data_IF_090522246427
#
_entry.id   IF_090522246427
#
_cell.length_a   1.000
_cell.length_b   1.000
_cell.length_c   1.000
_cell.angle_alpha   90.00
_cell.angle_beta   90.00
_cell.angle_gamma   90.00
#
_symmetry.space_group_name_H-M   'P 1'
#
loop_
_entity.id
_entity.type
_entity.pdbx_description
1 polymer ?
#
# COMPACT_ATOMS: atom_id res chain seq x y z
N UNK A 1 25.27 -3.39 -5.71
CA UNK A 1 24.13 -4.44 -5.78
C UNK A 1 23.77 -4.35 -7.10
N UNK A 2 23.58 -5.72 -7.50
CA UNK A 2 22.79 -6.22 -8.78
C UNK A 2 21.35 -4.95 -9.25
N UNK A 3 22.00 -4.47 -10.92
CA UNK A 3 21.16 -4.26 -11.47
C UNK A 3 19.66 -4.81 -11.24
N UNK A 4 18.35 -4.39 -11.20
CA UNK A 4 17.09 -5.04 -11.26
C UNK A 4 16.97 -5.52 -12.60
N UNK A 5 16.60 -6.70 -12.49
CA UNK A 5 16.20 -7.58 -13.57
C UNK A 5 14.80 -7.23 -13.68
N UNK A 6 14.14 -6.53 -15.09
CA UNK A 6 12.76 -5.96 -15.40
C UNK A 6 12.29 -7.72 -15.77
N UNK A 7 12.94 -8.48 -16.93
CA UNK A 7 12.06 -9.82 -17.41
C UNK A 7 11.84 -10.77 -16.36
N UNK A 8 13.02 -10.68 -15.29
CA UNK A 8 12.62 -11.78 -14.64
C UNK A 8 11.39 -11.20 -13.25
N UNK A 9 11.26 -10.24 -13.44
CA UNK A 9 9.75 -9.65 -12.94
C UNK A 9 8.43 -9.83 -13.33
N UNK A 10 8.65 -9.44 -14.49
CA UNK A 10 8.01 -9.90 -15.65
C UNK A 10 7.10 -11.62 -15.94
N UNK A 11 8.00 -12.92 -15.69
CA UNK A 11 8.14 -13.69 -15.71
C UNK A 11 7.43 -14.13 -14.34
N UNK A 12 7.55 -13.10 -13.32
CA UNK A 12 7.14 -13.84 -11.69
C UNK A 12 6.03 -12.84 -11.52
N UNK A 13 5.68 -11.95 -12.46
CA UNK A 13 4.12 -11.27 -12.54
C UNK A 13 2.95 -11.55 -12.47
N UNK A 14 1.60 -11.34 -11.80
CA UNK A 14 0.41 -12.13 -12.12
C UNK A 14 -0.21 -11.77 -10.91
N UNK A 15 -1.30 -12.29 -10.61
CA UNK A 15 -2.43 -12.08 -9.93
C UNK A 15 -2.02 -13.02 -8.82
N UNK A 16 -2.41 -12.18 -7.61
CA UNK A 16 -2.48 -12.94 -6.39
C UNK A 16 -2.49 -13.92 -6.26
N UNK A 17 -2.79 -15.15 -6.05
CA UNK A 17 -3.25 -16.61 -5.96
C UNK A 17 -4.08 -16.91 -4.93
N UNK A 18 -5.60 -17.09 -5.19
CA UNK A 18 -6.61 -17.32 -4.46
C UNK A 18 -7.08 -18.42 -4.66
N UNK A 19 -7.28 -19.10 -5.52
CA UNK A 19 -7.92 -20.04 -5.70
C UNK A 19 -7.52 -21.69 -4.68
N UNK A 20 -5.97 -21.43 -4.38
CA UNK A 20 -5.60 -22.18 -3.64
C UNK A 20 -6.23 -22.05 -1.75
N UNK A 21 -7.04 -21.01 -1.35
CA UNK A 21 -7.19 -20.83 -0.53
C UNK A 21 -8.61 -21.48 0.28
N UNK A 22 -8.62 -21.71 1.59
CA UNK A 22 -9.91 -22.77 2.05
C UNK A 22 -10.68 -21.08 2.32
N UNK A 23 -11.90 -21.38 1.44
CA UNK A 23 -12.89 -20.40 1.70
C UNK A 23 -13.90 -20.73 2.73
N UNK A 24 -13.91 -22.15 2.95
CA UNK A 24 -15.08 -22.93 4.04
C UNK A 24 -14.18 -21.91 5.59
N UNK A 25 -12.97 -22.87 5.46
CA UNK A 25 -12.27 -22.17 7.08
C UNK A 25 -12.61 -20.23 7.15
N UNK A 26 -12.32 -19.71 6.23
CA UNK A 26 -12.14 -17.95 5.87
C UNK A 26 -14.30 -17.48 6.80
N UNK A 27 -14.83 -18.42 6.19
CA UNK A 27 -16.07 -18.10 6.53
C UNK A 27 -16.94 -18.75 7.68
N UNK A 28 -15.65 -19.54 8.11
CA UNK A 28 -16.23 -20.54 9.82
C UNK A 28 -15.41 -19.43 10.52
N UNK A 29 -13.92 -18.93 10.35
CA UNK A 29 -13.72 -17.88 11.26
C UNK A 29 -13.63 -16.58 11.46
N UNK A 30 -14.48 -15.95 10.16
CA UNK A 30 -14.86 -14.80 9.86
C UNK A 30 -14.04 -13.81 10.08
N UNK A 31 -14.04 -12.39 10.16
CA UNK A 31 -13.65 -11.12 10.40
C UNK A 31 -14.65 -10.50 11.81
N UNK A 32 -13.15 -9.85 12.33
CA UNK A 32 -14.38 -8.62 13.62
C UNK A 32 -14.30 -7.35 12.18
N UNK A 33 -14.90 -6.53 13.09
CA UNK A 33 -15.33 -5.41 12.73
C UNK A 33 -14.45 -4.31 12.35
N UNK A 34 -13.15 -4.53 12.83
CA UNK A 34 -12.02 -3.96 13.03
C UNK A 34 -11.27 -3.91 11.94
N UNK A 35 -10.80 -5.58 11.42
CA UNK A 35 -10.38 -6.51 10.15
C UNK A 35 -11.05 -5.49 8.72
N UNK A 36 -12.60 -5.69 8.82
CA UNK A 36 -13.79 -5.86 7.74
C UNK A 36 -13.52 -3.83 7.53
N UNK A 37 -13.32 -3.14 8.35
CA UNK A 37 -13.07 -1.73 7.96
C UNK A 37 -11.23 -1.37 7.68
N UNK A 38 -10.41 -1.90 7.96
CA UNK A 38 -8.83 -2.03 7.39
C UNK A 38 -8.96 -2.55 6.55
N UNK A 39 -9.61 -3.68 5.93
CA UNK A 39 -9.57 -4.32 4.59
C UNK A 39 -10.31 -3.54 3.99
N UNK A 40 -11.64 -2.46 4.00
CA UNK A 40 -12.07 -1.95 2.90
C UNK A 40 -11.37 -1.04 2.70
N UNK A 41 -10.62 0.04 3.54
CA UNK A 41 -9.67 0.71 3.69
C UNK A 41 -8.17 0.46 2.24
N UNK A 42 -8.03 -0.92 2.68
CA UNK A 42 -6.75 -1.48 1.77
C UNK A 42 -7.17 -1.50 0.17
N UNK A 43 -8.31 -2.07 0.09
CA UNK A 43 -9.20 -2.53 -0.95
C UNK A 43 -9.53 -1.48 -1.54
N UNK A 44 -9.46 0.06 -1.57
CA UNK A 44 -10.29 0.97 -1.84
C UNK A 44 -9.15 1.92 -2.11
N UNK A 45 -8.05 1.87 -1.17
CA UNK A 45 -6.77 2.28 -1.56
C UNK A 45 -6.21 1.48 -2.79
N UNK A 46 -6.00 0.18 -3.25
CA UNK A 46 -5.60 -0.64 -4.19
C UNK A 46 -6.33 -0.25 -5.97
N UNK A 47 -7.59 0.09 -5.06
CA UNK A 47 -8.27 0.51 -6.09
C UNK A 47 -8.63 1.92 -6.69
N UNK A 48 -7.94 2.64 -6.23
CA UNK A 48 -7.76 4.23 -6.39
C UNK A 48 -6.39 4.61 -7.14
N UNK A 49 -5.53 3.59 -6.63
CA UNK A 49 -4.60 3.86 -7.33
C UNK A 49 -4.31 3.35 -8.62
N UNK A 50 -5.26 2.98 -9.30
CA UNK A 50 -5.55 2.71 -10.87
C UNK A 50 -5.67 3.72 -11.71
N UNK A 51 -6.56 4.37 -10.80
CA UNK A 51 -7.24 5.77 -10.79
C UNK A 51 -5.77 6.77 -11.94
N UNK A 52 -5.02 6.90 -10.88
CA UNK A 52 -3.74 7.42 -11.58
C UNK A 52 -2.63 6.89 -12.86
N UNK A 53 -3.32 5.80 -13.25
CA UNK A 53 -2.68 5.33 -13.66
C UNK A 53 -1.70 5.86 -15.58
N UNK A 54 -2.95 6.42 -15.86
CA UNK A 54 -2.70 7.49 -17.08
C UNK A 54 -1.72 8.72 -16.49
N UNK A 55 -1.55 8.85 -15.17
CA UNK A 55 -0.41 10.25 -15.01
C UNK A 55 0.61 9.72 -14.50
N UNK A 56 0.76 8.48 -14.16
CA UNK A 56 1.90 7.66 -13.74
C UNK A 56 2.50 7.61 -15.56
N UNK A 57 2.07 6.83 -16.48
CA UNK A 57 2.68 6.55 -17.53
C UNK A 57 2.58 8.13 -18.13
N UNK A 58 2.16 9.44 -17.55
CA UNK A 58 2.59 10.64 -18.51
C UNK A 58 3.83 11.23 -18.53
N UNK A 59 3.97 11.90 -19.66
CA UNK A 59 5.66 12.41 -19.68
C UNK A 59 6.41 11.76 -19.95
N UNK A 60 7.92 11.67 -18.84
CA UNK A 60 9.11 11.37 -18.93
C UNK A 60 9.03 9.70 -18.91
N UNK A 61 7.88 9.53 -18.21
CA UNK A 61 7.88 7.91 -17.35
C UNK A 61 7.63 6.85 -19.12
N UNK A 62 7.30 7.45 -19.97
CA UNK A 62 6.78 7.14 -21.42
C UNK A 62 8.18 6.15 -22.06
N UNK A 63 8.86 6.81 -21.62
CA UNK A 63 9.86 7.03 -22.66
C UNK A 63 11.04 5.92 -22.12
N UNK A 64 11.12 5.49 -21.00
CA UNK A 64 12.03 4.19 -20.32
C UNK A 64 10.53 3.14 -20.84
N UNK A 65 11.66 1.90 -21.14
CA UNK A 65 10.43 0.39 -21.25
C UNK A 65 10.51 -0.34 -20.47
N UNK A 66 11.66 0.23 -19.43
CA UNK A 66 11.42 -0.93 -18.34
C UNK A 66 10.26 -0.59 -17.20
N UNK A 67 10.19 1.30 -17.13
CA UNK A 67 8.92 1.77 -16.53
C UNK A 67 7.69 1.57 -17.28
N UNK A 68 7.26 1.29 -18.31
CA UNK A 68 6.39 0.65 -19.03
C UNK A 68 6.18 -0.31 -18.78
N UNK A 69 6.64 -1.23 -18.85
CA UNK A 69 6.02 -3.02 -18.38
C UNK A 69 6.17 -2.95 -17.11
N UNK A 70 7.13 -2.40 -16.46
CA UNK A 70 7.25 -2.19 -14.62
C UNK A 70 5.34 -2.04 -14.44
N UNK A 71 4.97 -0.55 -14.77
CA UNK A 71 3.70 -0.26 -14.64
C UNK A 71 2.10 -0.95 -14.99
N UNK A 72 2.35 -1.69 -16.08
CA UNK A 72 1.83 -2.48 -16.95
C UNK A 72 1.24 -3.66 -16.31
N UNK A 73 2.62 -4.54 -15.75
CA UNK A 73 2.34 -5.59 -14.68
C UNK A 73 1.55 -5.13 -13.85
N UNK A 74 2.37 -4.23 -12.92
CA UNK A 74 1.77 -3.78 -11.73
C UNK A 74 0.41 -3.46 -11.08
N UNK A 75 -0.08 -2.47 -12.26
CA UNK A 75 -1.46 -2.59 -12.07
C UNK A 75 -2.62 -3.55 -12.16
N UNK A 76 -1.87 -4.28 -12.80
CA UNK A 76 -2.73 -5.67 -13.51
C UNK A 76 -2.59 -6.60 -11.71
N UNK A 77 -1.62 -6.55 -11.14
CA UNK A 77 -1.33 -7.01 -9.37
C UNK A 77 -2.27 -6.09 -8.57
N UNK A 78 -2.28 -4.96 -8.81
CA UNK A 78 -2.65 -3.69 -7.92
C UNK A 78 -4.48 -4.17 -7.75
N UNK A 79 -4.60 -4.44 -9.08
CA UNK A 79 -6.33 -4.90 -9.18
C UNK A 79 -6.35 -6.27 -8.56
N UNK A 80 -6.04 -6.92 -8.66
CA UNK A 80 -6.28 -8.58 -8.47
C UNK A 80 -6.13 -8.26 -6.52
N UNK A 81 -5.25 -7.41 -6.26
CA UNK A 81 -4.85 -6.99 -4.73
C UNK A 81 -6.75 -6.85 -3.69
N UNK A 82 -6.52 -5.92 -4.77
CA UNK A 82 -8.46 -5.22 -4.55
C UNK A 82 -9.40 -6.41 -4.28
N UNK A 83 -9.37 -6.97 -5.79
CA UNK A 83 -10.60 -7.91 -5.68
C UNK A 83 -10.56 -8.97 -4.73
N UNK A 84 -8.89 -9.43 -4.27
CA UNK A 84 -9.07 -10.50 -3.53
C UNK A 84 -9.32 -10.27 -2.00
N UNK A 85 -8.98 -9.04 -1.72
CA UNK A 85 -9.74 -8.09 -0.58
C UNK A 85 -11.22 -8.39 -0.82
N UNK A 86 -11.78 -7.74 -2.14
CA UNK A 86 -13.20 -7.35 -1.71
C UNK A 86 -13.96 -9.19 -1.53
N UNK A 87 -13.90 -10.44 -2.30
CA UNK A 87 -13.99 -11.09 -2.29
C UNK A 87 -13.86 -11.93 -0.77
N UNK A 88 -12.66 -11.65 0.21
CA UNK A 88 -12.43 -12.45 1.50
C UNK A 88 -13.50 -11.32 2.30
N UNK A 89 -13.53 -9.99 2.03
CA UNK A 89 -14.41 -9.72 2.57
C UNK A 89 -15.81 -9.94 2.57
N UNK A 90 -16.48 -10.60 0.96
CA UNK A 90 -17.85 -10.56 1.15
C UNK A 90 -18.41 -12.32 1.37
N UNK A 91 -17.01 -12.98 1.37
CA UNK A 91 -17.20 -14.39 1.97
C UNK A 91 -17.19 -14.32 3.68
N UNK A 92 -16.42 -13.52 4.16
CA UNK A 92 -16.71 -13.36 5.78
C UNK A 92 -17.87 -12.40 6.06
N UNK A 93 -19.17 -12.00 4.90
CA UNK A 93 -20.47 -11.38 5.27
C UNK A 93 -20.37 -10.31 5.27
N UNK A 94 -18.90 -9.64 4.51
CA UNK A 94 -18.76 -7.57 4.60
C UNK A 94 -18.90 -7.54 3.10
N UNK A 95 -20.25 -7.85 1.85
CA UNK A 95 -20.02 -7.62 0.88
C UNK A 95 -19.79 -5.96 0.54
N UNK A 96 -19.07 -5.80 -0.71
CA UNK A 96 -19.49 -4.32 -1.22
C UNK A 96 -20.90 -3.96 -1.54
N UNK A 97 -21.15 -2.81 -1.82
CA UNK A 97 -22.50 -2.27 -2.64
C UNK A 97 -21.95 -2.24 -3.80
N UNK A 98 -23.45 -2.89 -4.59
CA UNK A 98 -23.24 -2.86 -5.59
C UNK A 98 -22.52 -1.83 -6.54
N UNK A 99 -22.79 -0.35 -6.26
CA UNK A 99 -22.37 0.79 -6.25
C UNK A 99 -20.60 1.18 -6.17
N UNK A 100 -20.37 0.46 -5.05
CA UNK A 100 -19.05 0.72 -4.27
C UNK A 100 -17.96 1.01 -5.17
N UNK A 101 -17.40 0.62 -6.04
CA UNK A 101 -16.40 0.86 -6.85
C UNK A 101 -16.84 2.56 -7.56
N UNK A 102 -18.09 2.52 -8.34
CA UNK A 102 -18.08 3.92 -8.61
C UNK A 102 -18.55 4.89 -7.78
N UNK A 103 -18.87 4.73 -6.31
CA UNK A 103 -18.92 5.90 -5.69
C UNK A 103 -16.91 6.40 -4.79
N UNK A 104 -16.68 4.81 -4.82
CA UNK A 104 -14.87 5.12 -4.77
C UNK A 104 -14.28 6.03 -5.73
N UNK A 105 -14.71 5.58 -6.83
CA UNK A 105 -13.74 6.53 -8.04
C UNK A 105 -14.56 7.49 -8.37
N UNK A 106 -15.61 7.61 -8.15
CA UNK A 106 -16.75 9.18 -8.36
C UNK A 106 -16.42 10.14 -7.20
N UNK A 107 -16.06 9.52 -6.30
CA UNK A 107 -15.64 10.56 -4.71
C UNK A 107 -14.40 11.46 -4.94
N UNK A 108 -13.52 11.49 -5.57
CA UNK A 108 -12.60 11.94 -6.22
C UNK A 108 -13.23 13.25 -6.68
N UNK A 109 -13.28 14.33 -5.90
CA UNK A 109 -13.96 16.33 -5.81
C UNK A 109 -13.52 16.37 -7.24
N UNK A 110 -14.21 17.35 -7.72
CA UNK A 110 -13.88 18.41 -8.58
C UNK A 110 -12.61 19.45 -8.74
N UNK A 111 -12.31 19.31 -6.96
CA UNK A 111 -10.95 19.80 -6.47
C UNK A 111 -10.12 19.08 -6.91
N UNK A 112 -9.54 17.90 -6.80
CA UNK A 112 -9.04 16.53 -6.88
C UNK A 112 -8.11 16.70 -8.35
N UNK A 113 -9.42 16.59 -9.57
CA UNK A 113 -9.81 16.77 -10.80
C UNK A 113 -8.70 17.88 -11.17
N UNK A 114 -9.04 19.10 -10.49
CA UNK A 114 -8.19 20.27 -10.96
C UNK A 114 -6.41 20.18 -10.43
N UNK A 115 -6.12 19.97 -9.34
CA UNK A 115 -4.67 19.45 -8.31
C UNK A 115 -4.17 17.90 -9.12
N UNK A 116 -5.24 17.17 -9.93
CA UNK A 116 -4.42 16.10 -10.71
C UNK A 116 -4.19 16.45 -12.24
N UNK A 117 -4.78 17.54 -12.85
CA UNK A 117 -4.28 18.33 -13.97
C UNK A 117 -3.56 19.10 -14.12
N UNK A 118 -3.13 19.84 -12.87
CA UNK A 118 -1.96 20.73 -12.38
C UNK A 118 -0.62 19.72 -12.53
N UNK A 119 -1.10 18.78 -11.47
CA UNK A 119 -0.18 17.57 -11.18
C UNK A 119 0.37 16.78 -12.57
N UNK A 120 -0.25 16.75 -13.84
CA UNK A 120 0.05 16.13 -14.78
C UNK A 120 1.20 16.89 -15.67
N UNK A 121 0.56 18.37 -15.76
CA UNK A 121 1.81 19.39 -16.46
C UNK A 121 3.39 18.80 -15.64
N UNK A 122 3.27 18.53 -14.56
CA UNK A 122 4.72 18.76 -13.73
C UNK A 122 5.67 17.43 -13.84
N UNK A 123 4.56 16.34 -14.41
CA UNK A 123 5.32 15.30 -15.08
C UNK A 123 6.18 15.47 -16.75
N UNK A 124 5.49 16.77 -17.09
CA UNK A 124 6.40 16.95 -18.38
C UNK A 124 7.19 17.89 -17.98
N UNK A 125 7.10 18.79 -17.18
CA UNK A 125 7.85 19.38 -17.22
C UNK A 125 10.01 19.45 -16.88
N UNK A 126 10.14 18.04 -16.65
CA UNK A 126 11.49 17.71 -16.36
C UNK A 126 11.57 16.48 -16.32
N UNK A 127 12.59 15.76 -16.94
CA UNK A 127 12.83 14.04 -16.70
C UNK A 127 12.80 13.50 -15.40
N UNK A 128 13.80 14.61 -14.53
CA UNK A 128 13.48 14.36 -13.21
C UNK A 128 12.66 14.43 -12.26
N UNK A 129 11.67 14.55 -12.74
CA UNK A 129 10.03 14.13 -11.87
C UNK A 129 9.97 12.63 -11.93
N UNK A 130 10.89 11.73 -13.08
CA UNK A 130 10.65 10.42 -12.89
C UNK A 130 11.45 10.24 -11.57
N UNK A 131 12.54 10.91 -11.16
CA UNK A 131 13.12 10.35 -10.14
C UNK A 131 12.21 10.69 -8.61
N UNK A 132 11.61 11.56 -8.60
CA UNK A 132 10.24 12.07 -7.80
C UNK A 132 9.09 10.71 -7.82
N UNK A 133 8.69 10.26 -8.81
CA UNK A 133 7.76 9.17 -9.44
C UNK A 133 8.28 7.86 -8.40
N UNK A 134 9.59 7.56 -8.86
CA UNK A 134 10.16 6.70 -8.43
C UNK A 134 10.57 6.27 -6.90
N UNK A 135 11.05 7.05 -6.13
CA UNK A 135 11.10 7.70 -4.73
C UNK A 135 9.47 7.63 -4.00
N UNK A 136 8.43 8.24 -4.41
CA UNK A 136 7.32 7.84 -3.86
C UNK A 136 7.13 6.35 -4.02
N UNK A 137 6.91 6.22 -5.23
CA UNK A 137 6.60 4.87 -5.55
C UNK A 137 7.29 3.80 -4.26
N UNK A 138 8.52 3.59 -4.29
CA UNK A 138 9.31 2.75 -2.95
C UNK A 138 8.86 3.23 -1.77
N UNK A 139 8.60 4.64 -1.17
CA UNK A 139 8.15 4.73 -0.14
C UNK A 139 6.33 4.00 0.03
N UNK A 140 5.81 4.15 -0.77
CA UNK A 140 4.48 3.45 -0.84
C UNK A 140 4.32 1.88 -0.59
N UNK A 141 4.90 1.35 -1.65
CA UNK A 141 4.79 0.12 -1.60
C UNK A 141 5.85 -0.42 -0.16
N UNK A 142 6.74 0.15 0.20
CA UNK A 142 7.03 -0.22 1.68
C UNK A 142 6.28 -0.34 2.93
N UNK A 143 5.29 0.81 2.74
CA UNK A 143 4.49 0.88 3.62
C UNK A 143 3.48 0.28 3.65
N UNK A 144 2.97 -0.62 2.35
CA UNK A 144 2.07 -1.03 2.03
C UNK A 144 2.47 -2.72 2.71
N UNK A 145 2.96 -3.18 2.42
CA UNK A 145 3.96 -4.25 2.74
C UNK A 145 4.45 -4.66 4.32
N UNK A 146 4.22 -3.22 4.90
CA UNK A 146 4.44 -3.64 6.11
C UNK A 146 2.88 -3.08 6.75
N UNK A 147 2.07 -2.47 6.44
CA UNK A 147 0.37 -2.72 6.40
C UNK A 147 0.32 -3.96 6.45
N UNK A 148 0.20 -4.82 5.46
CA UNK A 148 -0.18 -6.05 5.15
C UNK A 148 0.69 -6.93 6.18
N UNK A 149 1.77 -6.86 6.40
CA UNK A 149 1.95 -7.66 7.59
C UNK A 149 2.04 -7.42 8.98
N UNK A 150 1.63 -6.23 9.44
CA UNK A 150 1.24 -5.91 10.85
C UNK A 150 -0.12 -6.43 10.57
N UNK A 151 -1.43 -6.53 9.43
CA UNK A 151 -2.64 -7.32 9.64
C UNK A 151 -2.43 -8.51 9.87
N UNK A 152 -1.51 -9.58 8.62
CA UNK A 152 -0.84 -10.90 8.92
C UNK A 152 -0.88 -11.55 10.59
N UNK A 153 0.10 -10.41 11.49
CA UNK A 153 0.13 -10.67 12.60
C UNK A 153 -0.83 -10.67 13.79
N UNK A 154 -1.73 -9.90 13.60
CA UNK A 154 -3.17 -9.92 14.60
C UNK A 154 -3.95 -10.80 14.08
N UNK A 155 -4.40 -10.86 12.86
CA UNK A 155 -5.56 -11.95 12.03
C UNK A 155 -5.65 -13.26 12.98
N UNK A 156 -7.01 -13.22 13.54
CA UNK A 156 -7.13 -15.08 13.80
C UNK A 156 -7.41 -15.39 12.68
N UNK A 157 -7.26 -15.35 11.33
CA UNK A 157 -8.38 -16.08 10.32
C UNK A 157 -6.78 -16.31 9.66
N UNK A 158 -6.97 -17.11 9.45
CA UNK A 158 -5.29 -18.52 8.66
C UNK A 158 -5.57 -17.85 7.38
N UNK A 159 -6.89 -18.01 6.47
CA UNK A 159 -6.51 -17.54 5.45
C UNK A 159 -6.56 -15.75 4.95
N UNK A 160 -6.74 -15.26 6.11
CA UNK A 160 -6.63 -13.78 5.83
C UNK A 160 -5.09 -13.66 5.43
N UNK A 161 -4.19 -14.39 6.77
CA UNK A 161 -3.56 -14.60 6.97
C UNK A 161 -2.14 -14.99 5.63
N UNK A 162 -2.29 -15.79 5.03
CA UNK A 162 -2.06 -16.61 3.76
C UNK A 162 -1.96 -15.50 2.93
N UNK A 163 -3.45 -14.62 2.26
CA UNK A 163 -3.67 -14.19 1.74
C UNK A 163 -2.68 -12.57 1.81
N UNK A 164 -2.70 -11.99 2.87
CA UNK A 164 -1.78 -10.60 3.03
C UNK A 164 -0.55 -10.52 3.12
N UNK A 165 0.03 -12.32 3.39
CA UNK A 165 1.25 -12.43 3.16
C UNK A 165 1.73 -12.41 1.72
N UNK A 166 0.90 -12.98 1.17
CA UNK A 166 1.31 -13.08 -0.38
C UNK A 166 1.49 -11.61 -0.96
N UNK A 167 0.15 -10.85 -0.57
CA UNK A 167 0.55 -9.35 -1.37
C UNK A 167 1.65 -8.70 -0.35
N UNK A 168 1.87 -8.85 0.79
CA UNK A 168 2.96 -7.86 1.36
C UNK A 168 4.48 -8.71 0.82
N UNK A 169 4.33 -9.53 -0.15
CA UNK A 169 5.29 -10.34 -1.07
C UNK A 169 5.15 -9.92 -2.33
N UNK A 170 4.55 -9.56 -3.44
CA UNK A 170 4.47 -8.48 -4.10
C UNK A 170 4.84 -7.22 -3.94
N UNK A 171 4.04 -6.77 -2.84
CA UNK A 171 4.62 -4.70 -2.67
C UNK A 171 5.96 -5.07 -2.72
N UNK A 172 6.67 -6.09 -1.75
CA UNK A 172 7.62 -5.54 -1.79
C UNK A 172 8.86 -6.07 -3.46
N UNK A 173 8.62 -6.98 -4.20
CA UNK A 173 8.83 -6.97 -5.37
C UNK A 173 8.87 -5.23 -6.25
N UNK A 174 7.81 -4.62 -5.96
CA UNK A 174 7.15 -3.29 -6.37
C UNK A 174 7.77 -2.14 -6.12
N UNK A 175 7.98 -2.44 -4.98
CA UNK A 175 9.07 -1.73 -4.02
C UNK A 175 10.29 -1.79 -4.04
N UNK A 176 11.07 -3.03 -4.59
CA UNK A 176 12.25 -3.27 -5.02
C UNK A 176 12.67 -2.58 -6.43
N UNK A 177 11.56 -2.36 -7.55
CA UNK A 177 11.63 -2.07 -8.78
C UNK A 177 11.70 -0.51 -8.36
N UNK A 178 10.95 0.20 -7.85
CA UNK A 178 11.18 1.60 -7.98
C UNK A 178 12.18 2.02 -6.98
N UNK A 179 12.72 1.45 -6.06
CA UNK A 179 14.19 1.47 -5.28
C UNK A 179 14.71 1.87 -6.18
N UNK A 180 15.34 1.06 -7.11
CA UNK A 180 16.25 0.73 -7.95
C UNK A 180 16.34 1.69 -9.38
N UNK A 181 15.49 1.99 -9.62
CA UNK A 181 14.79 3.01 -10.36
C UNK A 181 15.40 4.44 -9.68
N UNK A 182 14.58 4.42 -8.63
CA UNK A 182 15.25 5.95 -7.75
C UNK A 182 16.66 6.10 -7.62
N UNK A 183 17.24 4.89 -7.59
CA UNK A 183 18.77 4.89 -7.04
C UNK A 183 19.65 4.96 -8.34
N UNK A 184 19.00 4.39 -9.00
CA UNK A 184 19.60 4.63 -10.86
C UNK A 184 19.75 6.09 -10.97
N UNK A 185 18.20 7.34 -10.53
CA UNK A 185 18.38 8.24 -10.82
C UNK A 185 18.54 9.68 -10.01
N UNK A 186 19.07 8.94 -9.20
CA UNK A 186 19.47 9.96 -7.81
C UNK A 186 20.96 10.27 -7.84
N UNK A 187 21.58 8.84 -8.49
CA UNK A 187 23.01 8.69 -8.01
C UNK A 187 23.84 9.34 -8.98
N UNK A 188 24.67 10.50 -8.63
CA UNK A 188 25.60 11.15 -9.09
C UNK A 188 25.11 12.45 -9.49
N UNK A 189 23.66 12.81 -9.24
CA UNK A 189 22.92 13.92 -9.97
C UNK A 189 22.30 14.81 -8.42
N UNK A 190 22.64 15.66 -8.21
CA UNK A 190 22.98 16.47 -6.82
C UNK A 190 21.36 17.53 -7.07
N UNK A 191 21.13 17.84 -8.33
CA UNK A 191 20.18 18.29 -8.56
C UNK A 191 18.93 17.68 -8.51
N UNK A 192 18.87 16.57 -9.19
CA UNK A 192 17.67 15.27 -8.76
C UNK A 192 17.63 15.13 -7.25
N UNK A 193 18.34 14.84 -6.57
CA UNK A 193 18.29 14.63 -5.26
C UNK A 193 17.92 15.83 -4.60
N UNK A 194 18.42 17.39 -5.03
CA UNK A 194 17.11 18.67 -4.06
C UNK A 194 15.82 18.29 -4.58
N UNK A 195 15.46 17.69 -5.64
CA UNK A 195 14.53 18.02 -6.38
C UNK A 195 13.61 16.85 -5.36
N UNK A 196 14.36 15.65 -5.38
CA UNK A 196 13.52 14.69 -4.70
C UNK A 196 12.77 14.72 -3.04
N UNK A 197 14.59 15.69 -2.39
CA UNK A 197 13.82 16.14 -1.13
C UNK A 197 13.27 16.45 -1.05
N UNK A 198 13.02 18.14 -1.81
CA UNK A 198 11.94 19.31 -1.40
C UNK A 198 10.62 18.15 -1.66
N UNK A 199 10.34 17.52 -2.62
CA UNK A 199 8.97 17.05 -2.97
C UNK A 199 8.91 15.68 -1.58
N UNK A 200 9.77 14.80 -1.28
CA UNK A 200 9.20 14.53 -0.54
C UNK A 200 8.84 15.11 1.02
N UNK A 201 10.22 15.86 1.27
CA UNK A 201 9.61 16.67 2.46
C UNK A 201 8.28 17.66 1.96
N UNK A 202 7.84 17.84 1.19
CA UNK A 202 6.72 18.88 1.38
C UNK A 202 5.30 18.56 1.10
N UNK A 203 5.15 17.11 0.03
CA UNK A 203 4.13 17.17 -0.51
C UNK A 203 3.82 15.13 0.17
N UNK A 204 4.49 14.42 0.49
CA UNK A 204 4.29 13.35 0.98
C UNK A 204 3.62 13.16 1.96
N UNK A 205 2.87 12.17 1.70
CA UNK A 205 2.02 11.92 2.97
C UNK A 205 1.61 10.49 2.72
N UNK A 206 1.11 9.73 4.15
CA UNK A 206 0.65 8.44 3.85
C UNK A 206 -0.25 8.07 3.24
N UNK A 207 -0.27 7.28 1.91
CA UNK A 207 -0.97 6.61 0.97
C UNK A 207 -2.32 6.85 2.16
N UNK A 208 -4.03 6.70 1.14
CA UNK A 208 -5.26 6.27 1.67
C UNK A 208 -5.74 7.66 2.61
N UNK A 209 -5.21 8.27 2.99
CA UNK A 209 -5.46 9.98 3.40
C UNK A 209 -6.41 10.84 2.53
N UNK A 210 -5.93 10.93 1.41
CA UNK A 210 -7.37 11.91 0.50
C UNK A 210 -8.15 10.66 -0.28
N UNK A 211 -8.28 9.56 -0.51
CA UNK A 211 -9.07 8.51 -0.73
C UNK A 211 -9.85 7.87 0.26
N UNK A 212 -9.63 7.56 1.28
CA UNK A 212 -10.87 7.23 2.58
C UNK A 212 -11.02 7.89 3.58
N UNK A 213 -10.34 8.93 3.47
CA UNK A 213 -10.55 10.21 4.64
C UNK A 213 -9.35 10.16 5.84
N UNK A 214 -9.13 11.35 6.63
CA UNK A 214 -8.53 11.46 7.46
C UNK A 214 -8.34 10.62 8.27
N UNK A 215 -9.82 10.23 8.88
CA UNK A 215 -10.07 9.60 10.06
C UNK A 215 -9.59 7.95 9.36
N UNK A 216 -9.82 7.56 8.38
CA UNK A 216 -9.74 6.17 8.36
C UNK A 216 -7.82 5.70 8.47
N UNK A 217 -7.27 6.83 7.35
CA UNK A 217 -5.82 6.34 7.77
C UNK A 217 -5.65 6.74 9.32
N UNK A 218 -5.98 7.26 9.98
CA UNK A 218 -6.39 7.42 11.69
C UNK A 218 -6.06 6.30 12.23
N UNK A 219 -7.77 5.63 12.12
CA UNK A 219 -8.19 3.89 12.25
C UNK A 219 -7.06 3.68 12.15
N UNK A 220 -6.69 3.23 10.90
CA UNK A 220 -5.55 2.12 10.77
C UNK A 220 -4.58 2.35 11.54
N UNK A 221 -3.67 3.52 11.45
CA UNK A 221 -2.54 3.54 12.30
C UNK A 221 -2.64 3.25 13.99
N UNK A 222 -3.80 3.27 14.64
CA UNK A 222 -3.96 3.17 15.87
C UNK A 222 -4.28 1.90 15.91
N UNK A 223 -5.01 0.91 15.10
CA UNK A 223 -4.87 -0.49 15.05
C UNK A 223 -3.97 -1.53 14.73
N UNK A 224 -3.25 -0.85 13.72
CA UNK A 224 -1.82 -1.59 13.30
C UNK A 224 -0.66 -0.89 13.64
N UNK A 225 -0.56 -0.13 14.74
CA UNK A 225 0.48 0.80 14.56
C UNK A 225 0.55 1.05 16.03
N UNK A 226 -0.36 0.97 17.22
CA UNK A 226 -0.28 1.73 18.32
C UNK A 226 0.80 2.17 19.02
N UNK A 227 1.86 1.48 19.50
CA UNK A 227 2.83 1.86 20.00
C UNK A 227 3.91 1.58 19.22
N UNK A 228 5.52 1.59 19.79
CA UNK A 228 6.70 1.76 19.08
C UNK A 228 7.25 0.51 18.80
N UNK A 229 6.80 -0.73 19.57
CA UNK A 229 7.43 -2.05 18.80
C UNK A 229 6.25 -2.29 17.67
N UNK A 230 5.12 -2.02 17.29
CA UNK A 230 4.47 -2.25 16.25
C UNK A 230 4.97 -1.70 15.23
N UNK A 231 5.44 -0.87 15.63
CA UNK A 231 6.41 0.56 14.51
C UNK A 231 8.08 0.14 14.08
N UNK A 232 8.33 -0.98 14.34
CA UNK A 232 9.86 -1.31 14.34
C UNK A 232 9.75 -1.82 12.72
N UNK A 233 8.72 -2.48 11.80
CA UNK A 233 8.92 -2.63 10.95
C UNK A 233 9.01 -1.20 9.73
N UNK A 234 8.46 -0.48 10.08
CA UNK A 234 8.16 0.67 9.46
C UNK A 234 9.74 1.26 9.28
N UNK A 235 10.35 1.31 10.68
CA UNK A 235 11.48 1.73 10.68
C UNK A 235 12.74 1.33 10.19
N UNK A 236 12.46 -0.16 10.16
CA UNK A 236 13.35 -1.03 8.40
C UNK A 236 13.05 -0.68 7.55
N UNK A 237 11.78 -0.11 7.27
CA UNK A 237 11.67 0.04 5.75
C UNK A 237 12.45 1.66 5.30
N UNK A 238 12.39 2.50 6.44
CA UNK A 238 12.89 3.63 6.09
C UNK A 238 14.34 3.65 6.31
N UNK A 239 14.68 2.75 6.90
CA UNK A 239 16.07 2.37 6.86
C UNK A 239 17.16 2.11 5.39
N UNK A 240 15.84 1.27 4.90
CA UNK A 240 16.26 0.82 2.92
C UNK A 240 16.05 2.16 2.27
N UNK A 241 14.48 3.03 2.79
CA UNK A 241 15.08 4.52 1.55
C UNK A 241 15.91 5.30 2.15
N UNK A 242 16.51 5.25 3.26
CA UNK A 242 18.03 6.53 3.66
C UNK A 242 18.65 5.51 2.53
N UNK A 243 19.30 4.87 2.37
CA UNK A 243 20.06 4.13 1.77
C UNK A 243 20.02 5.17 0.01
N UNK A 244 19.06 6.09 -0.16
CA UNK A 244 18.74 6.57 -1.59
C UNK A 244 19.43 7.52 -1.19
N UNK A 245 20.41 8.28 -2.77
CA UNK A 245 21.08 9.38 -2.39
C UNK A 245 20.33 10.36 -1.68
N UNK A 246 20.94 11.31 -1.00
CA UNK A 246 20.10 12.20 0.05
C UNK A 246 18.59 12.23 0.36
N UNK A 247 18.39 10.98 0.87
CA UNK A 247 17.26 10.40 1.55
C UNK A 247 17.45 9.98 2.80
N UNK A 248 19.16 10.21 3.21
CA UNK A 248 19.88 9.76 4.46
C UNK A 248 18.48 10.59 5.82
N UNK A 249 18.01 11.35 5.98
CA UNK A 249 16.73 12.10 6.94
C UNK A 249 15.63 11.41 7.10
N UNK A 250 15.48 10.58 5.93
CA UNK A 250 13.75 10.49 6.07
C UNK A 250 13.60 9.26 7.03
N UNK A 251 12.64 9.67 7.45
CA UNK A 251 12.18 9.05 8.64
C UNK A 251 10.46 9.63 8.93
N UNK A 252 9.63 9.49 8.04
CA UNK A 252 8.21 10.45 7.62
C UNK A 252 7.18 9.43 7.87
N UNK A 253 7.86 8.24 7.86
CA UNK A 253 6.56 7.10 7.44
C UNK A 253 5.95 6.68 9.32
N UNK A 254 7.37 6.83 9.69
CA UNK A 254 7.31 6.28 11.10
C UNK A 254 6.81 7.37 11.86
N UNK A 255 6.83 8.76 11.83
CA UNK A 255 6.28 9.94 12.01
C UNK A 255 4.79 10.36 11.98
N UNK A 256 4.39 10.12 10.72
CA UNK A 256 3.51 10.11 10.42
C UNK A 256 2.21 9.32 10.85
N UNK A 257 2.93 7.64 10.73
CA UNK A 257 2.02 6.70 11.57
C UNK A 257 1.91 7.04 13.11
N UNK A 258 2.97 7.77 13.95
CA UNK A 258 2.91 7.86 15.28
C UNK A 258 1.47 8.66 15.28
N UNK A 259 1.83 10.18 14.77
CA UNK A 259 1.22 11.41 14.58
C UNK A 259 -0.76 11.06 14.97
N UNK A 260 -0.42 10.39 13.51
CA UNK A 260 -1.83 9.69 12.79
C UNK A 260 -2.72 8.87 14.15
N UNK A 261 -1.93 8.02 14.46
CA UNK A 261 -2.26 7.17 15.67
C UNK A 261 -2.85 7.29 17.20
N UNK A 262 -1.81 8.28 16.99
CA UNK A 262 -2.01 9.52 18.76
C UNK A 262 -3.29 10.13 18.60
N UNK A 263 -3.25 10.90 17.40
CA UNK A 263 -4.76 11.97 17.09
C UNK A 263 -5.94 10.70 16.86
N UNK A 264 -6.18 9.65 16.38
CA UNK A 264 -7.18 8.67 16.89
C UNK A 264 -7.29 8.37 18.42
N UNK A 265 -6.22 7.83 19.12
CA UNK A 265 -6.52 7.40 20.43
C UNK A 265 -6.86 8.41 21.14
N UNK A 266 -6.21 9.63 21.20
CA UNK A 266 -6.89 10.86 21.99
C UNK A 266 -8.38 11.10 21.74
N UNK A 267 -8.82 10.77 20.93
CA UNK A 267 -10.40 11.01 20.43
C UNK A 267 -11.03 9.76 20.82
N UNK A 268 -10.75 8.45 20.83
CA UNK A 268 -11.77 7.51 21.38
C UNK A 268 -11.30 6.33 22.05
N UNK A 269 -9.91 6.48 22.99
CA UNK A 269 -9.71 5.98 23.42
C UNK A 269 -8.27 4.75 23.08
N UNK A 270 -7.68 4.21 24.00
CA UNK A 270 -6.69 3.06 23.38
C UNK A 270 -7.64 2.02 23.01
N UNK A 271 -6.55 1.59 21.74
CA UNK A 271 -7.38 0.62 20.74
C UNK A 271 -7.10 -0.87 21.17
N UNK A 272 -8.29 -1.45 21.57
CA UNK A 272 -7.60 -3.20 21.65
C UNK A 272 -7.52 -3.95 20.66
N UNK A 273 -7.11 -4.41 20.01
CA UNK A 273 -7.07 -5.82 18.96
C UNK A 273 -7.57 -6.64 18.72
N UNK A 274 -8.83 -6.84 19.62
CA UNK A 274 -9.30 -8.34 20.41
C UNK A 274 -9.30 -9.23 18.91
N UNK A 275 -8.51 -9.81 19.35
CA UNK A 275 -8.26 -11.39 18.24
C UNK A 275 -9.38 -12.96 18.29
N UNK A 276 -10.03 -12.89 17.19
CA UNK A 276 -11.24 -14.08 17.72
C UNK A 276 -10.45 -15.25 17.74
N UNK A 277 -9.16 -15.47 18.74
CA UNK A 277 -8.84 -16.73 18.86
C UNK A 277 -9.20 -17.90 19.64
N UNK A 278 -10.08 -17.49 19.98
CA UNK A 278 -11.31 -18.34 20.43
C UNK A 278 -11.75 -19.42 19.67
N UNK A 279 -12.77 -18.55 18.74
CA UNK A 279 -13.39 -18.67 17.50
C UNK A 279 -12.77 -19.34 16.11
N UNK A 280 -11.48 -18.93 16.26
CA UNK A 280 -10.26 -19.18 15.13
C UNK A 280 -9.63 -20.96 15.56
N UNK A 281 -9.74 -21.48 17.07
CA UNK A 281 -9.09 -22.54 17.84
C UNK A 281 -10.64 -23.86 17.89
N UNK A 282 -11.57 -23.38 17.41
CA UNK A 282 -12.78 -24.20 17.43
C UNK A 282 -12.93 -24.30 16.14
N UNK A 283 -12.84 -23.41 15.01
CA UNK A 283 -13.44 -24.01 14.03
C UNK A 283 -12.30 -24.57 13.25
N UNK A 284 -11.02 -24.24 13.17
CA UNK A 284 -9.74 -25.26 12.83
C UNK A 284 -10.14 -27.31 13.61
N UNK A 285 -10.28 -26.64 14.51
CA UNK A 285 -10.82 -28.22 15.77
C UNK A 285 -12.03 -28.89 14.96
N UNK A 286 -13.01 -27.64 13.97
CA UNK A 286 -13.97 -28.51 13.70
C UNK A 286 -13.89 -29.19 12.38
N UNK A 287 -12.52 -28.52 11.38
CA UNK A 287 -12.25 -28.62 9.96
C UNK A 287 -11.23 -29.95 10.25
N UNK A 288 -10.74 -29.92 11.60
CA UNK A 288 -9.63 -31.26 11.26
C UNK A 288 -10.27 -32.58 11.90
N UNK A 289 -11.22 -32.00 12.33
CA UNK A 289 -12.08 -33.85 12.81
C UNK A 289 -13.57 -34.42 11.42
#
# INVERSE_FOLDING_TARGET
MAEFNIDRFLDLAGAVKVDDLDWQLCREVGLTDIEARILRYMADTESHTILYMRDLLAGHSTKDPEIVAFLSAWVYEELCHGRAISRLLAECGYPEDVNHYTTVTTGASVRESIEAALTHLVYYMTPRMVAVHMTWGAINEATAAVAYQALEQRTANPVLKILVNRMARQERRHMSFYWHQAEKRLRGEPRTQKLVNFAIKRFWSLVGGGVAGTENLEFVAAHLFPDADSRQALVKCEETIRELPGLEWFKSATLQTQERAEAYISRHGPCVYTTQTERAAEAIARIAS
#
